data_IF_544393373954
#
_entry.id   IF_544393373954
#
_cell.length_a   1.000
_cell.length_b   1.000
_cell.length_c   1.000
_cell.angle_alpha   90.00
_cell.angle_beta   90.00
_cell.angle_gamma   90.00
#
_symmetry.space_group_name_H-M   'P 1'
#
loop_
_entity.id
_entity.type
_entity.pdbx_description
1 polymer ?
#
# COMPACT_ATOMS: atom_id res chain seq x y z
N UNK A 1 15.21 16.21 -43.14
CA UNK A 1 14.80 16.26 -42.11
C UNK A 1 14.91 15.05 -41.67
N UNK A 2 15.45 14.17 -40.54
CA UNK A 2 15.27 13.15 -40.22
C UNK A 2 14.51 13.14 -38.63
N UNK A 3 12.89 12.42 -38.91
CA UNK A 3 12.18 12.46 -37.54
C UNK A 3 13.28 11.58 -36.76
N UNK A 4 13.27 12.22 -35.71
CA UNK A 4 13.79 11.23 -34.30
C UNK A 4 12.67 11.09 -33.75
N UNK A 5 12.28 9.67 -33.37
CA UNK A 5 11.45 8.76 -32.78
C UNK A 5 11.49 9.53 -31.74
N UNK A 6 10.97 10.07 -30.64
CA UNK A 6 11.45 9.50 -29.63
C UNK A 6 11.52 8.31 -28.82
N UNK A 7 12.64 7.27 -27.68
CA UNK A 7 12.18 6.26 -27.72
C UNK A 7 11.41 6.32 -26.76
N UNK A 8 10.36 5.03 -26.92
CA UNK A 8 8.93 4.97 -26.07
C UNK A 8 10.21 4.40 -24.82
N UNK A 9 9.44 4.97 -23.56
CA UNK A 9 10.30 4.31 -22.28
C UNK A 9 9.99 3.40 -21.94
N UNK A 10 11.41 2.37 -22.29
CA UNK A 10 11.39 0.79 -21.61
C UNK A 10 10.97 0.45 -20.69
N UNK A 11 9.88 -0.12 -20.28
CA UNK A 11 9.11 -0.69 -19.40
C UNK A 11 10.63 -1.46 -18.55
N UNK A 12 10.90 -1.09 -17.16
CA UNK A 12 12.35 -2.14 -16.87
C UNK A 12 11.89 -3.56 -16.88
N UNK A 13 12.51 -4.19 -17.50
CA UNK A 13 12.92 -5.31 -17.62
C UNK A 13 12.37 -6.11 -16.12
N UNK A 14 12.29 -5.85 -15.26
CA UNK A 14 12.75 -6.53 -13.41
C UNK A 14 11.26 -6.69 -13.29
N UNK A 15 10.48 -6.32 -13.40
CA UNK A 15 8.56 -7.43 -13.06
C UNK A 15 8.22 -7.81 -13.93
N UNK A 16 8.58 -9.26 -14.69
CA UNK A 16 8.39 -10.11 -15.50
C UNK A 16 7.57 -11.24 -14.29
N UNK A 17 5.83 -10.92 -14.18
CA UNK A 17 5.74 -12.20 -13.62
C UNK A 17 5.53 -13.71 -14.32
N UNK A 18 6.17 -14.86 -13.35
CA UNK A 18 6.00 -15.81 -14.37
C UNK A 18 5.24 -16.52 -14.99
N UNK A 19 4.90 -16.80 -15.76
CA UNK A 19 4.12 -17.71 -16.70
C UNK A 19 3.76 -18.68 -15.81
N UNK A 20 2.57 -19.18 -15.67
CA UNK A 20 1.71 -20.22 -15.25
C UNK A 20 0.68 -20.61 -15.86
N UNK A 21 0.38 -21.84 -16.53
CA UNK A 21 -0.82 -22.20 -16.85
C UNK A 21 -1.37 -22.71 -16.52
N UNK A 22 -2.71 -22.61 -15.57
CA UNK A 22 -3.29 -22.66 -14.81
C UNK A 22 -4.27 -24.75 -15.28
N UNK A 23 -4.34 -25.18 -14.27
CA UNK A 23 -5.10 -26.61 -14.86
C UNK A 23 -6.64 -26.25 -14.94
N UNK A 24 -7.22 -27.55 -15.78
CA UNK A 24 -8.78 -27.25 -15.64
C UNK A 24 -9.26 -27.38 -14.24
N UNK A 25 -8.93 -28.23 -13.50
CA UNK A 25 -9.19 -27.90 -11.86
C UNK A 25 -9.11 -27.12 -11.44
N UNK A 26 -8.16 -26.30 -11.21
CA UNK A 26 -7.63 -25.05 -10.64
C UNK A 26 -8.68 -23.84 -11.72
N UNK A 27 -9.07 -23.62 -12.70
CA UNK A 27 -10.12 -22.64 -12.97
C UNK A 27 -11.17 -22.76 -12.96
N UNK A 28 -11.94 -24.41 -12.98
CA UNK A 28 -13.25 -24.73 -11.97
C UNK A 28 -13.17 -24.58 -10.93
N UNK A 29 -12.45 -24.53 -10.10
CA UNK A 29 -12.09 -24.30 -8.59
C UNK A 29 -12.49 -22.62 -8.45
N UNK A 30 -11.99 -22.03 -9.38
CA UNK A 30 -11.61 -20.58 -9.06
C UNK A 30 -12.91 -20.40 -9.50
N UNK A 31 -13.79 -20.16 -10.71
CA UNK A 31 -15.01 -19.83 -11.29
C UNK A 31 -16.31 -20.56 -10.19
N UNK A 32 -16.28 -21.28 -9.16
CA UNK A 32 -16.47 -21.89 -7.87
C UNK A 32 -17.08 -20.99 -6.89
N UNK A 33 -15.89 -20.95 -6.81
CA UNK A 33 -15.52 -19.55 -5.64
C UNK A 33 -15.99 -18.09 -5.99
N UNK A 34 -15.63 -17.96 -7.20
CA UNK A 34 -15.98 -16.69 -7.94
C UNK A 34 -18.27 -16.62 -7.89
N UNK A 35 -18.19 -17.56 -8.46
CA UNK A 35 -19.46 -17.68 -7.88
C UNK A 35 -20.63 -17.51 -6.80
N UNK A 36 -19.57 -18.72 -6.04
CA UNK A 36 -20.28 -18.13 -4.36
C UNK A 36 -20.21 -16.72 -3.88
N UNK A 37 -18.83 -16.23 -4.30
CA UNK A 37 -18.84 -14.61 -3.86
C UNK A 37 -19.68 -14.05 -4.12
N UNK A 38 -20.20 -13.90 -5.40
CA UNK A 38 -21.48 -13.14 -6.24
C UNK A 38 -22.80 -13.92 -5.37
N UNK A 39 -23.16 -14.45 -5.43
CA UNK A 39 -23.92 -15.09 -4.36
C UNK A 39 -23.59 -14.64 -2.94
N UNK A 40 -22.49 -14.34 -2.32
CA UNK A 40 -23.16 -13.68 -0.98
C UNK A 40 -22.42 -14.67 -0.11
N UNK A 41 -22.03 -15.99 -0.74
CA UNK A 41 -21.69 -17.49 0.03
C UNK A 41 -20.20 -16.89 0.43
N UNK A 42 -19.80 -16.30 1.33
CA UNK A 42 -18.38 -15.67 1.46
C UNK A 42 -17.44 -16.67 1.82
N UNK A 43 -17.98 -17.50 2.92
CA UNK A 43 -17.05 -18.50 3.80
C UNK A 43 -17.11 -19.76 2.65
N UNK A 44 -17.43 -20.17 2.50
CA UNK A 44 -17.63 -21.48 1.27
C UNK A 44 -16.74 -20.96 0.33
N UNK A 45 -16.55 -19.27 -0.80
CA UNK A 45 -15.91 -18.85 -1.75
C UNK A 45 -14.41 -19.22 -0.95
N UNK A 46 -13.89 -18.26 0.58
CA UNK A 46 -13.10 -18.22 1.00
C UNK A 46 -12.55 -19.44 1.03
N UNK A 47 -12.74 -20.34 1.57
CA UNK A 47 -12.62 -21.93 2.11
C UNK A 47 -11.90 -22.50 0.61
N UNK A 48 -13.03 -22.19 -0.65
CA UNK A 48 -12.11 -22.91 -1.81
C UNK A 48 -10.71 -21.56 -2.73
N UNK A 49 -10.73 -20.59 -2.30
CA UNK A 49 -9.63 -19.78 -2.78
C UNK A 49 -8.22 -19.81 -2.18
N UNK A 50 -8.60 -20.40 -0.57
CA UNK A 50 -7.47 -20.36 0.69
C UNK A 50 -6.92 -21.77 0.07
N UNK A 51 -7.61 -22.91 -0.11
CA UNK A 51 -6.98 -24.11 -1.20
C UNK A 51 -5.94 -24.13 -2.35
N UNK A 52 -6.37 -22.97 -2.94
CA UNK A 52 -5.89 -22.63 -4.32
C UNK A 52 -4.44 -21.94 -3.41
N UNK A 53 -4.44 -21.08 -2.34
CA UNK A 53 -3.55 -20.41 -2.21
C UNK A 53 -2.54 -21.27 -1.58
N UNK A 54 -2.96 -22.76 -1.17
CA UNK A 54 -1.83 -23.43 -0.87
C UNK A 54 -1.14 -23.98 -1.98
N UNK A 55 -1.51 -24.00 -3.17
CA UNK A 55 -0.80 -25.05 -3.92
C UNK A 55 -0.24 -23.91 -4.94
N UNK A 56 -0.59 -22.67 -5.50
CA UNK A 56 -0.70 -21.86 -6.53
C UNK A 56 0.81 -21.20 -6.40
N UNK A 57 1.89 -21.63 -7.55
CA UNK A 57 3.23 -20.56 -7.21
C UNK A 57 2.65 -19.17 -7.29
N UNK A 58 3.79 -18.34 -7.20
CA UNK A 58 3.85 -17.41 -7.64
C UNK A 58 3.51 -16.76 -8.83
N UNK A 59 2.21 -15.82 -9.47
CA UNK A 59 1.90 -15.96 -10.80
C UNK A 59 0.63 -14.96 -10.68
N UNK A 60 0.36 -14.26 -12.07
CA UNK A 60 -0.86 -13.57 -12.12
C UNK A 60 -1.84 -14.35 -11.82
N UNK A 61 -1.81 -15.94 -12.17
CA UNK A 61 -3.33 -16.43 -11.78
C UNK A 61 -3.45 -16.34 -10.22
N UNK A 62 -2.08 -16.54 -9.63
CA UNK A 62 -2.62 -16.57 -7.88
C UNK A 62 -2.45 -15.01 -7.61
N UNK A 63 -2.24 -14.02 -7.87
CA UNK A 63 -2.98 -12.80 -8.24
C UNK A 63 -3.97 -12.13 -7.80
N UNK A 64 -4.99 -12.65 -8.96
CA UNK A 64 -6.36 -12.92 -8.98
C UNK A 64 -6.94 -13.55 -8.06
N UNK A 65 -6.43 -14.98 -7.68
CA UNK A 65 -7.21 -15.79 -6.37
C UNK A 65 -6.98 -14.56 -5.27
N UNK A 66 -5.75 -14.28 -4.81
CA UNK A 66 -5.02 -13.74 -3.58
C UNK A 66 -6.57 -12.49 -3.70
N UNK A 67 -6.42 -11.13 -4.75
CA UNK A 67 -7.62 -10.44 -4.69
C UNK A 67 -8.62 -10.66 -4.48
N UNK A 68 -9.72 -11.78 -4.96
CA UNK A 68 -11.00 -12.22 -4.96
C UNK A 68 -11.05 -12.93 -3.06
N UNK A 69 -10.15 -13.80 -2.60
CA UNK A 69 -10.21 -13.61 -1.51
C UNK A 69 -10.05 -12.75 -0.44
N UNK A 70 -9.86 -11.49 -0.70
CA UNK A 70 -9.63 -10.40 0.08
C UNK A 70 -11.09 -9.71 -0.32
N UNK A 71 -11.64 -9.89 -0.63
CA UNK A 71 -13.12 -9.60 -1.20
C UNK A 71 -14.41 -10.23 -0.53
N UNK A 72 -14.10 -11.60 -0.72
CA UNK A 72 -14.48 -12.42 0.28
C UNK A 72 -14.36 -12.62 1.96
N UNK A 73 -13.38 -11.82 2.16
CA UNK A 73 -12.68 -11.81 3.73
C UNK A 73 -13.63 -10.37 4.32
N UNK A 74 -14.01 -10.64 5.46
CA UNK A 74 -14.79 -9.81 6.33
C UNK A 74 -13.60 -8.97 7.53
N UNK A 75 -12.44 -9.71 7.62
CA UNK A 75 -11.73 -9.49 8.75
C UNK A 75 -10.10 -8.35 7.99
N UNK A 76 -10.00 -7.48 8.99
CA UNK A 76 -9.32 -6.57 8.02
C UNK A 76 -7.95 -6.74 8.34
N UNK A 77 -7.40 -7.56 8.93
CA UNK A 77 -6.10 -7.84 8.75
C UNK A 77 -5.93 -9.34 7.78
N UNK A 78 -7.09 -10.14 7.77
CA UNK A 78 -7.29 -10.81 6.58
C UNK A 78 -6.96 -10.48 5.29
N UNK A 79 -7.89 -9.37 5.12
CA UNK A 79 -7.79 -8.48 3.79
C UNK A 79 -6.70 -8.06 3.61
N UNK A 80 -6.15 -7.71 4.71
CA UNK A 80 -4.96 -7.25 4.24
C UNK A 80 -4.16 -8.14 3.52
N UNK A 81 -3.59 -8.97 4.50
CA UNK A 81 -2.99 -10.51 4.27
C UNK A 81 -2.70 -10.96 2.51
N UNK A 82 -4.32 -10.93 2.13
CA UNK A 82 -4.45 -11.29 0.99
C UNK A 82 -4.47 -10.11 -0.41
N UNK A 83 -3.99 -9.25 -0.31
CA UNK A 83 -3.87 -7.71 -0.95
C UNK A 83 -2.30 -7.63 -0.73
N UNK A 84 -1.69 -8.22 0.27
CA UNK A 84 -0.34 -8.23 -0.31
C UNK A 84 -0.06 -9.45 -0.43
N UNK A 85 -0.51 -10.15 -0.94
CA UNK A 85 -0.22 -11.77 -0.91
C UNK A 85 -0.12 -11.52 -2.69
N UNK A 86 -1.34 -10.82 -3.11
CA UNK A 86 -2.05 -10.55 -4.29
C UNK A 86 -0.99 -9.40 -5.44
N UNK A 87 -0.10 -8.69 -4.69
CA UNK A 87 0.63 -7.88 -4.60
C UNK A 87 1.87 -8.13 -4.43
N UNK A 88 2.58 -9.25 -4.16
CA UNK A 88 3.34 -10.08 -3.73
C UNK A 88 3.62 -10.98 -5.51
N UNK A 89 2.75 -11.45 -5.67
CA UNK A 89 2.32 -12.05 -7.02
C UNK A 89 2.43 -11.08 -8.59
N UNK A 90 1.91 -9.86 -8.49
CA UNK A 90 1.30 -9.27 -9.12
C UNK A 90 1.69 -7.60 -8.24
N UNK A 91 3.36 -7.37 -8.75
CA UNK A 91 3.41 -6.10 -7.66
C UNK A 91 2.73 -4.70 -8.37
N UNK A 92 2.55 -4.54 -9.87
CA UNK A 92 1.64 -4.12 -10.66
C UNK A 92 0.18 -4.15 -10.96
N UNK A 93 -0.78 -4.58 -9.62
CA UNK A 93 -1.99 -4.77 -9.50
C UNK A 93 -2.22 -3.66 -8.89
N UNK A 94 -2.71 -2.45 -9.70
CA UNK A 94 -3.25 -0.91 -9.55
C UNK A 94 -4.53 -1.21 -7.82
N UNK A 95 -5.77 -2.34 -9.03
CA UNK A 95 -6.99 -2.54 -7.96
C UNK A 95 -6.50 -2.72 -6.71
N UNK A 96 -5.53 -3.83 -6.87
CA UNK A 96 -4.93 -4.00 -5.24
C UNK A 96 -4.43 -3.33 -4.62
N UNK A 97 -3.82 -2.22 -4.52
CA UNK A 97 -3.07 -1.13 -4.37
C UNK A 97 -3.68 0.04 -3.71
N UNK A 98 -5.19 0.10 -4.59
CA UNK A 98 -5.73 1.40 -4.18
C UNK A 98 -6.62 0.31 -2.82
N UNK A 99 -7.24 -1.06 -2.95
CA UNK A 99 -7.91 -1.58 -1.62
C UNK A 99 -6.85 -1.39 -0.73
N UNK A 100 -5.37 -1.51 -0.43
CA UNK A 100 -4.77 -1.80 0.43
C UNK A 100 -4.54 -0.16 1.49
N UNK A 101 -4.49 0.87 0.17
CA UNK A 101 -4.37 2.38 0.35
C UNK A 101 -5.35 2.19 1.47
N UNK A 102 -6.64 2.59 1.26
CA UNK A 102 -8.04 2.58 1.29
C UNK A 102 -8.00 1.64 2.69
N UNK A 103 -7.72 0.59 3.02
CA UNK A 103 -8.01 -0.02 4.27
C UNK A 103 -6.59 0.38 5.25
N UNK A 104 -5.75 0.78 4.93
CA UNK A 104 -4.66 1.77 5.28
C UNK A 104 -5.01 3.09 6.08
N UNK A 105 -5.74 3.33 5.84
CA UNK A 105 -6.66 4.48 6.06
C UNK A 105 -7.81 4.66 7.09
N UNK A 106 -8.46 3.62 6.71
CA UNK A 106 -8.95 3.06 7.82
C UNK A 106 -8.70 2.31 9.13
N UNK A 107 -7.59 2.20 9.00
CA UNK A 107 -6.72 1.65 10.22
C UNK A 107 -6.13 2.77 10.76
N UNK A 108 -6.21 4.01 9.96
CA UNK A 108 -5.64 5.21 10.34
C UNK A 108 -3.88 5.44 10.69
N UNK A 109 -3.34 4.13 9.65
CA UNK A 109 -2.01 3.83 9.10
C UNK A 109 -1.51 4.97 8.07
N UNK A 110 -1.44 6.15 7.77
CA UNK A 110 -1.48 7.37 7.40
C UNK A 110 -0.25 7.29 6.59
N UNK A 111 1.22 6.61 7.54
CA UNK A 111 2.22 6.36 6.66
C UNK A 111 2.51 5.29 5.18
N UNK A 112 1.73 4.29 5.80
CA UNK A 112 1.14 3.04 4.66
C UNK A 112 0.23 3.52 3.31
N UNK A 113 -0.47 4.50 3.78
CA UNK A 113 -1.80 4.73 3.25
C UNK A 113 -0.67 5.24 2.02
N UNK A 114 0.01 6.71 2.66
CA UNK A 114 0.51 7.44 1.24
C UNK A 114 1.88 6.44 0.41
N UNK A 115 2.14 5.80 1.29
CA UNK A 115 3.27 4.92 0.82
C UNK A 115 2.38 4.40 -0.86
N UNK A 116 1.14 3.74 -0.55
CA UNK A 116 0.21 3.15 -1.20
C UNK A 116 -0.39 3.74 -2.54
N UNK A 117 -0.33 4.89 -2.07
CA UNK A 117 -0.88 6.31 -3.03
C UNK A 117 0.09 6.89 -4.24
N UNK A 118 1.12 6.64 -3.47
CA UNK A 118 2.98 7.14 -3.96
C UNK A 118 2.97 6.09 -5.55
N UNK A 119 2.97 4.71 -4.79
CA UNK A 119 2.71 3.81 -5.94
C UNK A 119 1.89 3.82 -7.09
N UNK A 120 0.35 3.98 -6.96
CA UNK A 120 -0.46 3.83 -7.88
C UNK A 120 -0.07 5.11 -8.75
N UNK A 121 0.02 6.30 -8.34
CA UNK A 121 0.53 7.32 -9.56
C UNK A 121 1.75 7.27 -10.44
N UNK A 122 2.66 6.55 -9.61
CA UNK A 122 3.76 5.66 -10.31
C UNK A 122 3.99 4.79 -11.34
N UNK A 123 2.20 4.02 -11.17
CA UNK A 123 1.62 3.00 -12.41
C UNK A 123 0.81 3.58 -13.20
N UNK A 124 0.10 4.75 -12.90
CA UNK A 124 -1.37 5.30 -13.71
C UNK A 124 -1.68 6.58 -13.15
N UNK A 125 -1.74 7.87 -14.17
CA UNK A 125 -2.15 9.07 -13.51
C UNK A 125 -3.28 8.65 -12.71
N UNK A 126 -3.38 9.50 -11.68
CA UNK A 126 -4.47 9.38 -10.78
C UNK A 126 -5.70 10.35 -11.12
N UNK A 127 -7.12 9.60 -10.96
CA UNK A 127 -7.93 10.72 -11.10
C UNK A 127 -8.41 11.61 -10.34
N UNK A 128 -9.30 12.70 -10.31
CA UNK A 128 -9.74 13.74 -9.50
C UNK A 128 -9.81 13.26 -8.22
N UNK A 129 -10.71 12.16 -8.07
CA UNK A 129 -10.83 11.65 -6.79
C UNK A 129 -9.69 10.85 -6.19
N UNK A 130 -8.91 10.07 -6.74
CA UNK A 130 -7.80 9.61 -6.21
C UNK A 130 -6.64 10.90 -5.76
N UNK A 131 -6.54 11.79 -6.52
CA UNK A 131 -5.60 12.76 -6.49
C UNK A 131 -6.27 13.52 -4.56
N UNK A 132 -7.57 13.92 -4.66
CA UNK A 132 -7.62 14.15 -3.39
C UNK A 132 -7.51 13.40 -2.06
N UNK A 133 -7.92 11.85 -1.97
CA UNK A 133 -7.65 11.02 -1.74
C UNK A 133 -5.54 10.93 -1.10
N UNK A 134 -5.13 10.84 -2.08
CA UNK A 134 -3.53 11.24 -2.01
C UNK A 134 -3.27 12.38 -1.31
N UNK A 135 -3.88 13.94 -1.44
CA UNK A 135 -3.94 14.69 -0.66
C UNK A 135 -3.78 14.73 1.07
N UNK A 136 -5.26 13.91 0.97
CA UNK A 136 -5.01 14.09 2.39
C UNK A 136 -4.06 12.91 3.01
N UNK A 137 -4.15 12.08 2.41
CA UNK A 137 -2.88 10.63 2.80
C UNK A 137 -1.55 11.47 2.58
N UNK A 138 -0.82 12.26 2.15
CA UNK A 138 0.08 12.84 1.87
C UNK A 138 0.07 13.58 3.35
N UNK A 139 -0.68 14.60 3.50
CA UNK A 139 -1.24 15.79 5.06
C UNK A 139 -1.10 14.58 6.79
N UNK A 140 -1.80 13.34 6.13
CA UNK A 140 -1.77 12.66 7.77
C UNK A 140 -0.58 12.09 7.87
N UNK A 141 -0.06 11.63 6.47
CA UNK A 141 1.59 11.05 7.18
C UNK A 141 2.37 12.04 7.68
N UNK A 142 2.60 13.34 7.24
CA UNK A 142 3.73 14.17 7.33
C UNK A 142 3.66 14.33 9.13
N UNK A 143 1.82 14.66 9.52
CA UNK A 143 1.68 14.67 10.81
C UNK A 143 2.52 13.40 11.48
N UNK A 144 2.03 12.64 11.00
CA UNK A 144 2.21 10.86 11.86
C UNK A 144 3.88 11.06 11.99
N UNK A 145 4.63 10.90 10.83
CA UNK A 145 5.79 11.25 10.75
C UNK A 145 6.56 11.89 11.82
N UNK A 146 5.90 13.44 11.82
CA UNK A 146 6.34 14.25 12.71
C UNK A 146 6.25 13.69 14.62
N UNK A 147 5.02 12.83 14.26
CA UNK A 147 4.75 12.63 15.56
C UNK A 147 5.64 11.47 16.32
N UNK A 148 6.11 10.33 15.47
CA UNK A 148 7.18 9.50 15.31
C UNK A 148 8.57 10.03 15.60
N UNK A 149 8.68 10.61 15.25
CA UNK A 149 10.12 11.63 15.40
C UNK A 149 10.32 12.26 16.76
N UNK A 150 8.95 13.16 16.97
CA UNK A 150 9.41 13.51 18.41
C UNK A 150 9.24 12.57 19.44
N UNK A 151 8.79 11.71 19.38
CA UNK A 151 8.62 10.66 20.52
C UNK A 151 9.78 9.69 20.08
N UNK A 152 10.85 9.62 19.24
CA UNK A 152 12.09 9.34 19.26
C UNK A 152 12.49 10.02 19.88
N UNK A 153 12.65 11.27 19.73
CA UNK A 153 13.47 12.14 20.14
C UNK A 153 13.17 12.17 21.82
N UNK A 154 12.44 12.68 22.09
CA UNK A 154 12.00 12.81 23.46
C UNK A 154 12.31 11.64 24.30
N UNK A 155 12.37 10.38 23.52
CA UNK A 155 13.00 8.80 24.29
C UNK A 155 14.39 9.47 24.57
N UNK A 156 14.98 9.68 23.22
CA UNK A 156 16.53 9.87 23.65
C UNK A 156 17.08 10.89 25.01
N UNK A 157 16.36 12.03 24.49
CA UNK A 157 16.33 13.23 25.37
C UNK A 157 15.73 13.25 27.25
N UNK A 158 14.97 12.07 27.26
CA UNK A 158 14.45 12.00 28.59
C UNK A 158 15.39 11.20 29.48
N UNK A 159 16.46 10.17 28.77
CA UNK A 159 17.68 9.86 29.61
C UNK A 159 18.39 10.77 30.40
N UNK A 160 18.77 12.35 29.48
CA UNK A 160 18.78 13.64 30.29
C UNK A 160 17.88 14.13 30.91
N UNK A 161 16.60 14.10 31.28
CA UNK A 161 15.63 14.93 31.41
C UNK A 161 14.99 15.89 30.52
N UNK A 162 15.08 15.80 29.92
CA UNK A 162 14.52 17.14 28.68
C UNK A 162 13.73 15.78 27.98
N UNK A 163 13.07 16.92 26.88
CA UNK A 163 11.81 16.93 26.19
C UNK A 163 12.10 17.87 24.85
N UNK A 164 11.84 17.36 23.75
CA UNK A 164 11.91 18.21 22.81
C UNK A 164 11.16 19.35 22.94
N UNK A 165 10.14 19.47 23.22
CA UNK A 165 8.96 20.72 23.35
C UNK A 165 9.91 21.78 24.73
N UNK A 166 11.16 21.06 25.04
CA UNK A 166 12.12 22.52 25.81
C UNK A 166 12.66 23.05 24.75
N UNK A 167 12.95 22.78 23.40
CA UNK A 167 13.75 23.70 22.42
C UNK A 167 12.72 24.37 21.18
N UNK A 168 13.18 25.52 21.01
CA UNK A 168 12.13 26.38 20.17
C UNK A 168 13.21 27.19 19.02
N UNK A 169 12.66 26.99 17.82
CA UNK A 169 13.42 27.35 16.42
C UNK A 169 13.03 28.96 16.66
N UNK A 170 13.72 29.72 16.54
CA UNK A 170 13.61 30.93 15.96
C UNK A 170 14.03 31.19 14.60
N UNK A 171 13.50 31.88 13.96
CA UNK A 171 14.03 32.06 12.34
C UNK A 171 14.49 33.63 12.55
N UNK A 172 16.40 33.49 12.20
CA UNK A 172 16.79 34.77 11.76
C UNK A 172 16.54 35.32 11.13
N UNK A 173 16.58 37.12 10.97
CA UNK A 173 16.73 38.11 9.98
C UNK A 173 17.13 37.51 8.07
N UNK A 174 18.65 36.99 8.41
CA UNK A 174 19.70 36.57 7.83
C UNK A 174 19.04 34.85 6.75
N UNK A 175 17.59 34.53 7.25
CA UNK A 175 16.87 33.55 6.65
C UNK A 175 17.68 31.79 7.63
N UNK A 176 18.58 32.08 8.34
CA UNK A 176 18.71 31.26 9.41
C UNK A 176 18.05 30.70 10.30
N UNK A 177 18.16 29.37 10.93
CA UNK A 177 17.43 29.33 12.29
C UNK A 177 18.08 28.53 12.90
N UNK A 178 17.48 29.53 14.69
CA UNK A 178 18.68 29.25 16.04
C UNK A 178 17.72 28.22 16.64
N UNK A 179 18.66 27.40 17.56
CA UNK A 179 17.69 26.62 18.37
C UNK A 179 17.85 26.81 19.77
N UNK A 180 16.66 27.53 20.84
CA UNK A 180 16.58 27.94 22.23
C UNK A 180 17.03 26.94 22.72
N UNK A 181 17.24 26.78 23.69
CA UNK A 181 16.56 25.93 24.93
C UNK A 181 15.99 26.50 26.15
N UNK A 182 14.59 26.43 25.99
CA UNK A 182 13.97 26.89 27.35
C UNK A 182 13.97 26.17 28.48
N UNK A 183 15.29 26.07 29.44
CA UNK A 183 14.82 25.59 30.70
C UNK A 183 14.22 26.34 31.70
N UNK A 184 13.34 25.44 32.33
CA UNK A 184 12.79 25.25 33.50
C UNK A 184 13.28 25.60 34.64
#
# INVERSE_FOLDING_TARGET
MKQISDPTPAIPQEFSIPYYQETDDEAYQKITADSLLKSGQRSESLQIYDNLLLTLPVSAFRSKIAHNASEATIQIQDKERYLRECLQSDPLHRKARVKLAKLFQTQNDWIACQIEWTKIEELDPLSEGEKEFKAEADKKALGATVDVLKGWGDKILGKFGMSINDFQTTKNADGTTSIQMNKK
#
